data_IF_354848878236
#
_entry.id   IF_354848878236
#
_cell.length_a   1.000
_cell.length_b   1.000
_cell.length_c   1.000
_cell.angle_alpha   90.00
_cell.angle_beta   90.00
_cell.angle_gamma   90.00
#
_symmetry.space_group_name_H-M   'P 1'
#
loop_
_entity.id
_entity.type
_entity.pdbx_description
1 polymer ?
#
# COMPACT_ATOMS: atom_id res chain seq x y z
N UNK A 1 20.68 45.58 7.46
CA UNK A 1 19.88 44.08 6.55
C UNK A 1 21.45 43.77 6.37
N UNK A 2 21.00 41.65 7.02
CA UNK A 2 22.51 41.44 6.79
C UNK A 2 22.52 40.63 5.42
N UNK A 3 23.18 40.51 4.07
CA UNK A 3 22.79 40.31 3.04
C UNK A 3 24.31 40.45 1.99
N UNK A 4 25.15 39.48 2.01
CA UNK A 4 26.49 39.74 1.48
C UNK A 4 26.43 40.08 0.14
N UNK A 5 26.84 41.33 -0.67
CA UNK A 5 26.38 41.00 -2.21
C UNK A 5 27.71 40.30 -2.96
N UNK A 6 26.28 39.36 -3.47
CA UNK A 6 26.98 38.10 -4.43
C UNK A 6 27.59 38.69 -5.60
N UNK A 7 29.49 38.10 -5.94
CA UNK A 7 29.55 38.67 -7.57
C UNK A 7 28.72 38.04 -8.40
N UNK A 8 28.40 38.72 -9.77
CA UNK A 8 28.00 37.45 -10.66
C UNK A 8 28.53 36.21 -11.64
N UNK A 9 29.26 35.61 -11.00
CA UNK A 9 29.50 34.49 -11.47
C UNK A 9 30.04 33.39 -10.70
N UNK A 10 29.57 33.45 -9.09
CA UNK A 10 29.44 32.23 -8.19
C UNK A 10 28.73 31.38 -8.55
N UNK A 11 28.87 30.14 -8.71
CA UNK A 11 27.77 28.99 -8.24
C UNK A 11 28.38 27.97 -7.41
N UNK A 12 27.12 28.19 -6.09
CA UNK A 12 27.66 27.11 -5.25
C UNK A 12 26.59 26.10 -5.26
N UNK A 13 27.70 24.76 -5.28
CA UNK A 13 27.32 23.35 -4.77
C UNK A 13 26.81 23.01 -3.82
N UNK A 14 25.60 22.87 -3.17
CA UNK A 14 25.29 22.28 -2.40
C UNK A 14 25.28 20.50 -1.92
N UNK A 15 26.23 19.69 -1.54
CA UNK A 15 26.43 18.53 -1.33
C UNK A 15 25.66 17.52 -0.36
N UNK A 16 24.57 17.19 0.34
CA UNK A 16 23.75 16.47 1.27
C UNK A 16 24.23 15.10 1.43
N UNK A 17 25.60 14.76 2.62
CA UNK A 17 25.53 13.30 2.79
C UNK A 17 24.87 13.09 3.74
N UNK A 18 24.32 12.06 3.82
CA UNK A 18 23.28 11.17 4.60
C UNK A 18 24.15 9.66 5.16
N UNK A 19 24.58 9.43 6.57
CA UNK A 19 24.99 8.52 6.89
C UNK A 19 23.99 7.95 7.68
N UNK A 20 23.83 6.19 7.66
CA UNK A 20 23.03 5.48 8.55
C UNK A 20 23.57 4.93 8.80
N UNK A 21 23.78 5.08 10.56
CA UNK A 21 24.73 4.09 11.24
C UNK A 21 23.41 3.21 11.81
N UNK A 22 23.68 2.07 12.30
CA UNK A 22 22.88 1.12 12.87
C UNK A 22 23.04 1.43 14.21
N UNK A 23 22.35 1.47 14.88
CA UNK A 23 22.24 1.50 16.66
C UNK A 23 22.16 0.38 17.58
N UNK A 24 22.83 0.54 18.65
CA UNK A 24 23.14 -0.22 19.14
C UNK A 24 21.80 -1.02 20.07
N UNK A 25 20.85 -0.02 19.45
CA UNK A 25 19.40 -0.56 19.99
C UNK A 25 18.55 -1.69 19.29
N UNK A 26 18.20 -2.71 20.28
CA UNK A 26 17.11 -3.76 19.73
C UNK A 26 16.11 -3.04 18.95
N UNK A 27 16.05 -2.59 17.58
CA UNK A 27 14.63 -2.57 17.08
C UNK A 27 13.58 -3.47 16.83
N UNK A 28 12.76 -3.57 16.54
CA UNK A 28 11.42 -4.47 16.07
C UNK A 28 11.86 -3.70 14.58
N UNK A 29 12.59 -5.08 14.01
CA UNK A 29 12.20 -4.87 12.39
C UNK A 29 10.98 -5.12 12.27
N UNK A 30 10.01 -4.33 11.51
CA UNK A 30 8.71 -4.53 10.52
C UNK A 30 8.92 -5.13 9.59
N UNK A 31 8.62 -6.55 8.95
CA UNK A 31 8.60 -6.92 7.87
C UNK A 31 8.05 -5.91 6.90
N UNK A 32 8.78 -6.31 5.67
CA UNK A 32 8.68 -5.20 4.72
C UNK A 32 6.98 -5.27 4.35
N UNK A 33 6.43 -6.65 4.14
CA UNK A 33 5.30 -6.98 3.78
C UNK A 33 3.87 -5.87 5.10
N UNK A 34 4.52 -5.95 6.04
CA UNK A 34 3.97 -4.74 7.51
C UNK A 34 3.67 -3.79 7.08
N UNK A 35 4.81 -3.11 6.88
CA UNK A 35 5.29 -1.64 6.66
C UNK A 35 4.58 -1.45 5.05
N UNK A 36 4.45 -2.11 4.20
CA UNK A 36 4.01 -1.59 2.49
C UNK A 36 2.26 -1.74 3.59
N UNK A 37 1.75 -2.49 3.78
CA UNK A 37 0.02 -2.60 4.14
C UNK A 37 -0.29 -1.18 4.91
N UNK A 38 0.82 -0.84 6.10
CA UNK A 38 0.25 0.14 6.93
C UNK A 38 0.54 1.22 6.42
N UNK A 39 1.36 1.32 5.54
CA UNK A 39 1.61 3.29 4.86
C UNK A 39 0.91 3.37 3.90
N UNK A 40 0.21 1.97 3.38
CA UNK A 40 -0.77 2.38 1.91
C UNK A 40 -1.92 2.73 2.53
N UNK A 41 -2.55 1.45 3.66
CA UNK A 41 -3.54 1.77 4.48
C UNK A 41 -3.75 3.84 5.07
N UNK A 42 -2.96 3.75 5.86
CA UNK A 42 -2.98 5.38 6.48
C UNK A 42 -3.17 6.36 5.30
N UNK A 43 -2.54 5.90 4.35
CA UNK A 43 -2.22 6.86 3.04
C UNK A 43 -3.79 6.88 2.89
N UNK A 44 -4.35 5.75 2.41
CA UNK A 44 -5.68 5.83 1.57
C UNK A 44 -6.50 6.57 2.75
N UNK A 45 -6.98 6.43 4.48
CA UNK A 45 -7.32 7.12 4.84
C UNK A 45 -7.27 8.40 4.62
N UNK A 46 -5.90 8.87 5.02
CA UNK A 46 -5.57 10.81 4.97
C UNK A 46 -6.28 11.07 3.80
N UNK A 47 -5.78 10.41 2.76
CA UNK A 47 -6.01 10.74 1.40
C UNK A 47 -7.93 11.29 0.86
N UNK A 48 -8.36 10.21 1.59
CA UNK A 48 -10.05 10.04 1.49
C UNK A 48 -10.86 10.79 2.35
N UNK A 49 -10.18 11.10 3.87
CA UNK A 49 -10.77 12.56 4.51
C UNK A 49 -10.62 13.64 3.70
N UNK A 50 -9.32 13.58 3.48
CA UNK A 50 -8.47 14.94 3.09
C UNK A 50 -9.26 15.85 1.25
N UNK A 51 -9.80 14.99 0.76
CA UNK A 51 -10.59 14.80 -0.81
C UNK A 51 -11.19 14.12 -0.67
N UNK A 52 -12.22 13.81 0.09
CA UNK A 52 -13.92 13.18 0.27
C UNK A 52 -13.92 12.56 -0.83
N UNK A 53 -12.99 11.10 -1.08
CA UNK A 53 -12.39 10.20 -2.28
C UNK A 53 -12.58 8.89 -1.66
N UNK A 54 -13.05 8.48 -2.36
CA UNK A 54 -12.78 6.49 -1.81
C UNK A 54 -12.23 5.50 -2.61
N UNK A 55 -11.87 6.19 -4.16
CA UNK A 55 -11.44 5.47 -5.27
C UNK A 55 -10.26 5.80 -5.70
N UNK A 56 -9.30 5.56 -5.96
CA UNK A 56 -8.00 5.30 -5.91
C UNK A 56 -7.20 4.40 -7.38
N UNK A 57 -6.58 5.09 -7.97
CA UNK A 57 -5.02 4.39 -8.91
C UNK A 57 -4.08 4.55 -8.20
N UNK A 58 -3.81 3.27 -8.18
CA UNK A 58 -2.45 2.70 -7.76
C UNK A 58 -1.55 2.59 -8.61
N UNK A 59 -0.80 3.33 -9.28
CA UNK A 59 -0.26 3.92 -10.48
C UNK A 59 1.29 3.57 -10.34
N UNK A 60 2.21 3.40 -11.42
CA UNK A 60 3.69 3.31 -11.07
C UNK A 60 4.50 4.48 -11.18
N UNK A 61 5.56 4.67 -10.95
CA UNK A 61 6.04 6.21 -11.90
C UNK A 61 6.31 6.13 -13.06
N UNK A 62 5.82 4.99 -13.54
CA UNK A 62 5.56 4.94 -15.23
C UNK A 62 4.38 5.61 -15.82
N UNK A 63 3.63 5.80 -14.73
CA UNK A 63 2.18 6.25 -15.52
C UNK A 63 1.14 5.10 -15.48
N UNK A 64 1.90 3.78 -15.13
CA UNK A 64 0.86 2.84 -15.45
C UNK A 64 0.21 2.47 -14.34
N UNK A 65 -1.04 2.07 -14.58
CA UNK A 65 -2.14 1.28 -13.54
C UNK A 65 -2.10 0.27 -13.27
N UNK A 66 -2.02 -0.39 -11.90
CA UNK A 66 -1.31 -1.25 -11.33
C UNK A 66 -2.35 -2.14 -10.83
N UNK A 67 -3.55 -0.97 -9.79
CA UNK A 67 -4.18 -1.74 -9.05
C UNK A 67 -5.68 -0.49 -9.02
N UNK A 68 -6.82 -0.71 -9.09
CA UNK A 68 -7.99 0.20 -9.11
C UNK A 68 -8.38 -0.45 -7.79
N UNK A 69 -8.56 0.94 -6.91
CA UNK A 69 -8.75 0.89 -5.20
C UNK A 69 -10.29 1.39 -4.87
N UNK A 70 -11.15 0.68 -4.08
CA UNK A 70 -12.35 1.32 -3.92
C UNK A 70 -12.03 1.04 -2.06
N UNK A 71 -11.74 2.10 -1.55
CA UNK A 71 -11.83 2.59 0.18
C UNK A 71 -13.34 1.69 0.78
N UNK A 72 -13.31 0.68 1.20
CA UNK A 72 -15.06 0.88 1.71
C UNK A 72 -15.37 1.19 3.29
N UNK A 73 -13.87 0.75 3.76
CA UNK A 73 -14.36 1.01 5.43
C UNK A 73 -13.00 1.20 5.91
N UNK A 74 -12.63 2.19 7.10
CA UNK A 74 -11.31 2.35 7.35
C UNK A 74 -11.80 2.28 9.55
N UNK A 75 -13.41 1.61 9.76
CA UNK A 75 -12.97 1.33 10.87
C UNK A 75 -12.74 0.24 11.53
N UNK A 76 -12.03 -1.27 10.28
CA UNK A 76 -12.63 -2.59 10.65
C UNK A 76 -11.78 -3.44 10.75
N UNK A 77 -11.51 -4.39 11.79
CA UNK A 77 -11.13 -5.13 12.92
C UNK A 77 -10.49 -6.36 12.00
N UNK A 78 -9.46 -6.80 12.36
CA UNK A 78 -9.11 -8.24 11.78
C UNK A 78 -8.32 -9.03 12.85
N UNK A 79 -9.15 -10.03 13.17
CA UNK A 79 -8.58 -10.90 14.12
C UNK A 79 -8.31 -12.08 13.24
N UNK A 80 -6.87 -12.52 13.47
CA UNK A 80 -6.02 -14.16 13.24
C UNK A 80 -6.45 -15.21 14.00
N UNK A 81 -7.25 -16.11 13.72
CA UNK A 81 -7.12 -17.19 14.48
C UNK A 81 -6.38 -18.31 14.18
N UNK A 82 -5.25 -18.89 15.05
CA UNK A 82 -4.30 -19.74 15.09
C UNK A 82 -4.48 -20.89 14.48
N UNK A 83 -5.48 -21.42 14.20
CA UNK A 83 -6.37 -22.78 13.70
C UNK A 83 -6.03 -23.36 12.04
N UNK A 84 -5.12 -22.16 11.59
CA UNK A 84 -4.94 -23.09 9.91
C UNK A 84 -3.58 -22.19 9.14
N UNK A 85 -2.52 -22.74 10.46
CA UNK A 85 -1.24 -22.58 8.85
C UNK A 85 -0.82 -23.91 8.62
N UNK A 86 -1.54 -24.07 7.54
CA UNK A 86 -1.50 -25.46 6.50
C UNK A 86 -1.04 -24.86 5.27
N UNK A 87 -0.22 -24.92 5.50
CA UNK A 87 0.91 -24.30 3.42
C UNK A 87 -0.12 -23.70 2.63
N UNK A 88 -0.05 -22.40 3.00
CA UNK A 88 0.24 -21.53 2.07
C UNK A 88 1.22 -21.22 1.54
N UNK A 89 1.82 -21.60 0.71
CA UNK A 89 3.20 -21.33 -0.05
C UNK A 89 4.20 -19.92 0.46
N UNK A 90 4.85 -20.71 1.01
CA UNK A 90 5.94 -19.21 1.51
C UNK A 90 6.44 -18.54 0.37
N UNK A 91 5.83 -17.03 0.15
CA UNK A 91 6.54 -16.17 -0.47
C UNK A 91 7.51 -15.44 0.02
N UNK A 92 8.64 -15.93 0.14
CA UNK A 92 9.67 -15.17 0.58
C UNK A 92 9.96 -13.70 0.94
N UNK A 93 9.29 -12.78 0.01
CA UNK A 93 8.76 -11.34 -0.15
C UNK A 93 7.72 -10.77 0.73
N UNK A 94 7.15 -12.14 1.21
CA UNK A 94 5.86 -11.42 2.28
C UNK A 94 6.18 -12.35 3.60
N UNK A 95 7.31 -12.92 3.93
CA UNK A 95 7.54 -13.41 4.88
C UNK A 95 7.08 -12.22 6.37
N UNK A 96 6.37 -12.89 7.66
CA UNK A 96 6.02 -12.44 8.49
C UNK A 96 6.70 -12.78 9.97
N UNK A 97 8.22 -12.70 9.61
CA UNK A 97 9.19 -13.32 10.44
C UNK A 97 9.05 -13.33 12.00
N UNK A 98 7.86 -12.51 12.51
CA UNK A 98 7.85 -12.36 13.85
C UNK A 98 6.53 -13.27 14.80
N UNK A 99 6.70 -13.84 15.38
CA UNK A 99 6.05 -14.47 16.11
C UNK A 99 4.95 -13.60 16.80
N UNK A 100 3.97 -13.10 16.36
CA UNK A 100 3.10 -12.22 16.82
C UNK A 100 2.46 -13.28 17.80
N UNK A 101 1.89 -12.25 18.84
CA UNK A 101 1.05 -12.88 20.18
C UNK A 101 -0.69 -13.56 19.62
N UNK A 102 -0.54 -14.76 19.75
CA UNK A 102 -1.71 -15.43 18.95
C UNK A 102 -3.24 -15.15 19.33
N UNK A 103 -3.20 -13.62 19.58
CA UNK A 103 -4.71 -13.06 20.19
C UNK A 103 -4.94 -11.61 19.86
N UNK A 104 -3.83 -10.48 19.12
CA UNK A 104 -3.64 -9.40 18.33
C UNK A 104 -4.92 -9.09 17.26
N UNK A 105 -6.01 -8.44 17.62
CA UNK A 105 -6.90 -7.69 16.65
C UNK A 105 -5.94 -6.59 16.00
N UNK A 106 -6.17 -6.27 14.75
CA UNK A 106 -5.44 -5.56 14.22
C UNK A 106 -6.69 -4.44 13.63
N UNK A 107 -6.11 -2.95 13.41
CA UNK A 107 -6.85 -2.01 12.46
C UNK A 107 -6.57 -2.73 11.61
N UNK A 108 -7.58 -2.64 10.58
CA UNK A 108 -7.68 -3.12 8.92
C UNK A 108 -8.40 -1.62 8.23
N UNK A 109 -8.19 -1.85 7.16
CA UNK A 109 -8.69 -0.87 6.13
C UNK A 109 -9.64 -1.98 5.21
N UNK A 110 -10.97 -1.97 4.93
CA UNK A 110 -11.19 -2.94 3.72
C UNK A 110 -11.40 -2.02 2.43
N UNK A 111 -11.36 -2.84 1.90
CA UNK A 111 -10.87 -2.22 0.09
C UNK A 111 -11.39 -3.28 -0.97
N UNK A 112 -12.27 -2.59 -1.76
CA UNK A 112 -12.13 -3.47 -3.40
C UNK A 112 -10.98 -3.11 -4.00
N UNK A 113 -10.84 -4.18 -4.65
CA UNK A 113 -9.34 -4.05 -5.76
C UNK A 113 -9.71 -5.06 -7.32
N UNK A 114 -9.11 -4.21 -8.22
CA UNK A 114 -8.78 -5.26 -9.64
C UNK A 114 -7.40 -4.62 -10.31
N UNK A 115 -6.51 -5.84 -10.27
CA UNK A 115 -5.87 -5.53 -10.79
C UNK A 115 -5.46 -5.56 -12.51
N UNK A 116 -4.91 -4.57 -12.26
CA UNK A 116 -4.48 -3.73 -14.23
C UNK A 116 -3.70 -4.68 -14.80
N UNK A 117 -2.38 -5.39 -14.22
CA UNK A 117 -1.12 -5.82 -15.22
C UNK A 117 -1.78 -6.87 -16.32
N UNK A 118 -1.02 -6.54 -17.09
CA UNK A 118 -0.67 -7.54 -18.80
C UNK A 118 -2.28 -7.10 -18.72
N UNK A 119 -3.07 -5.81 -19.23
CA UNK A 119 -4.18 -5.35 -19.92
C UNK A 119 -5.63 -6.00 -19.16
N UNK A 120 -5.30 -6.73 -18.06
CA UNK A 120 -6.49 -6.99 -17.40
C UNK A 120 -7.59 -5.60 -16.96
N UNK A 121 -8.82 -5.71 -17.28
CA UNK A 121 -8.92 -4.45 -16.66
C UNK A 121 -9.02 -3.06 -17.73
N UNK A 122 -8.76 -3.25 -18.71
CA UNK A 122 -8.24 -2.11 -19.37
C UNK A 122 -9.24 -0.84 -20.03
N UNK A 123 -10.45 -1.41 -20.22
CA UNK A 123 -11.52 -0.87 -20.16
C UNK A 123 -12.28 0.26 -19.45
N UNK A 124 -12.01 -0.49 -17.94
CA UNK A 124 -12.21 -0.04 -16.44
C UNK A 124 -10.84 1.13 -16.34
N UNK A 125 -10.13 0.82 -16.12
CA UNK A 125 -8.72 1.34 -15.79
C UNK A 125 -8.99 2.72 -16.82
N UNK A 126 -9.44 2.78 -18.06
CA UNK A 126 -9.24 4.01 -18.96
C UNK A 126 -10.61 4.76 -18.43
N UNK A 127 -11.83 3.82 -18.27
CA UNK A 127 -12.70 4.72 -17.84
C UNK A 127 -12.44 5.56 -16.21
N UNK A 128 -11.57 4.70 -15.43
CA UNK A 128 -11.12 5.69 -14.60
C UNK A 128 -9.86 6.96 -14.70
N UNK A 129 -9.49 6.22 -15.34
CA UNK A 129 -8.19 7.66 -15.65
C UNK A 129 -8.92 9.06 -16.08
N UNK A 130 -10.20 8.59 -17.02
CA UNK A 130 -10.97 9.67 -17.27
C UNK A 130 -12.27 10.59 -16.21
N UNK A 131 -12.34 10.09 -15.46
CA UNK A 131 -13.03 10.33 -13.86
C UNK A 131 -11.89 11.30 -12.78
N UNK A 132 -12.49 12.39 -12.75
CA UNK A 132 -11.64 13.51 -12.28
C UNK A 132 -12.39 13.03 -10.61
N UNK A 133 -12.98 12.21 -10.19
CA UNK A 133 -13.25 11.78 -8.58
C UNK A 133 -12.34 10.82 -8.47
N UNK A 134 -11.28 9.99 -8.90
CA UNK A 134 -10.61 9.32 -8.60
C UNK A 134 -9.40 9.62 -8.36
N UNK A 135 -8.45 9.58 -7.55
CA UNK A 135 -7.42 9.45 -6.98
C UNK A 135 -6.01 8.96 -7.20
N UNK A 136 -5.00 9.27 -8.38
CA UNK A 136 -3.68 8.17 -8.24
C UNK A 136 -2.74 8.29 -6.81
N UNK A 137 -2.31 7.15 -6.31
CA UNK A 137 -1.52 7.25 -5.44
C UNK A 137 -0.20 6.12 -6.43
N UNK A 138 0.65 7.43 -6.49
CA UNK A 138 2.09 6.97 -6.63
C UNK A 138 3.12 6.08 -6.18
N UNK A 139 3.34 5.27 -6.73
CA UNK A 139 4.43 4.05 -6.28
C UNK A 139 5.21 3.88 -6.86
N UNK A 140 6.58 3.51 -6.33
CA UNK A 140 7.44 2.38 -7.09
C UNK A 140 6.87 1.07 -7.58
N UNK A 141 7.27 0.96 -9.13
CA UNK A 141 6.34 -0.13 -9.85
C UNK A 141 6.29 -1.41 -8.85
N UNK A 142 7.86 -1.75 -8.34
CA UNK A 142 7.78 -3.03 -7.62
C UNK A 142 7.32 -2.95 -6.16
N UNK A 143 6.92 -1.68 -5.50
CA UNK A 143 5.82 -1.90 -4.34
C UNK A 143 4.49 -1.97 -4.69
N UNK A 144 3.69 -1.45 -6.46
CA UNK A 144 2.31 -2.03 -6.73
C UNK A 144 2.61 -3.10 -6.83
N UNK A 145 3.81 -4.26 -7.39
CA UNK A 145 3.11 -5.72 -7.33
C UNK A 145 3.07 -6.20 -5.87
N UNK A 146 3.81 -5.79 -5.23
CA UNK A 146 3.97 -6.16 -3.99
C UNK A 146 2.99 -6.08 -3.14
N UNK A 147 2.31 -4.54 -2.97
CA UNK A 147 0.74 -4.51 -2.74
C UNK A 147 -0.05 -5.16 -3.39
N UNK A 148 -0.64 -5.95 -4.76
CA UNK A 148 -1.31 -7.14 -5.28
C UNK A 148 -1.35 -8.08 -4.98
N UNK A 149 0.10 -8.47 -4.52
CA UNK A 149 0.20 -10.05 -3.98
C UNK A 149 -0.29 -9.81 -2.48
N UNK A 150 -0.15 -8.63 -1.57
CA UNK A 150 -0.74 -8.85 -0.40
C UNK A 150 -2.46 -8.64 -0.84
N UNK A 151 -2.95 -7.64 -1.59
CA UNK A 151 -4.42 -7.86 -1.71
C UNK A 151 -4.98 -9.41 -1.79
N UNK A 152 -3.99 -9.63 -2.74
CA UNK A 152 -4.05 -11.11 -3.22
C UNK A 152 -3.96 -12.59 -2.22
N UNK A 153 -3.39 -12.04 -1.17
CA UNK A 153 -3.10 -13.19 -0.15
C UNK A 153 -3.97 -12.70 0.69
N UNK A 154 -4.63 -11.76 1.35
CA UNK A 154 -5.55 -10.95 2.32
C UNK A 154 -7.00 -11.41 1.19
N UNK A 155 -7.61 -11.42 0.60
CA UNK A 155 -8.85 -12.10 -0.22
C UNK A 155 -8.90 -13.68 0.00
N UNK A 156 -7.53 -14.27 -0.15
CA UNK A 156 -7.48 -15.80 -0.36
C UNK A 156 -7.54 -16.19 1.29
N UNK A 157 -7.70 -15.44 2.32
CA UNK A 157 -7.87 -15.85 3.98
C UNK A 157 -9.29 -15.57 4.22
N UNK A 158 -10.35 -14.95 3.22
CA UNK A 158 -11.53 -14.66 3.40
C UNK A 158 -12.38 -15.93 2.60
N UNK A 159 -13.59 -15.86 3.43
CA UNK A 159 -14.48 -17.20 2.79
C UNK A 159 -14.50 -17.39 1.58
N UNK A 160 -14.70 -18.14 0.41
CA UNK A 160 -15.00 -18.04 -0.56
C UNK A 160 -16.13 -17.39 -1.40
N UNK A 161 -17.62 -17.09 -0.66
CA UNK A 161 -18.71 -15.86 -0.93
C UNK A 161 -17.92 -14.65 -0.69
N UNK A 162 -17.55 -14.37 -0.14
CA UNK A 162 -16.93 -13.15 0.77
C UNK A 162 -15.70 -12.73 -0.45
N UNK A 163 -15.24 -13.25 -1.21
CA UNK A 163 -14.17 -13.28 -1.77
C UNK A 163 -13.84 -12.29 -3.08
N UNK A 164 -15.86 -11.83 -3.52
CA UNK A 164 -15.99 -10.85 -4.32
C UNK A 164 -17.10 -10.10 -4.25
N UNK A 165 -17.27 -8.76 -4.73
CA UNK A 165 -18.33 -8.25 -4.84
C UNK A 165 -18.46 -7.06 -5.72
N UNK A 166 -19.59 -7.30 -6.60
CA UNK A 166 -19.91 -6.21 -7.98
C UNK A 166 -18.48 -6.61 -8.92
N UNK A 167 -18.11 -8.31 -9.39
CA UNK A 167 -16.96 -7.99 -9.96
C UNK A 167 -15.98 -7.48 -9.54
N UNK A 168 -15.55 -6.74 -8.19
CA UNK A 168 -14.28 -6.30 -7.80
C UNK A 168 -13.73 -7.74 -6.62
N UNK A 169 -12.57 -7.84 -6.51
CA UNK A 169 -12.00 -8.80 -5.47
C UNK A 169 -11.95 -7.41 -3.82
N UNK A 170 -12.65 -8.39 -3.02
CA UNK A 170 -12.16 -7.84 -1.05
C UNK A 170 -11.34 -8.34 -0.82
N UNK A 171 -10.63 -7.35 0.07
CA UNK A 171 -9.50 -7.55 0.70
C UNK A 171 -9.19 -6.62 2.14
N UNK A 172 -8.33 -6.49 2.86
CA UNK A 172 -8.09 -5.24 3.86
C UNK A 172 -6.37 -5.68 3.59
N UNK A 173 -6.20 -4.22 3.99
CA UNK A 173 -4.73 -3.86 4.12
C UNK A 173 -4.80 -3.44 6.08
N UNK A 174 -3.88 -4.32 7.04
CA UNK A 174 -3.32 -3.88 7.92
C UNK A 174 -2.96 -2.78 8.44
N UNK A 175 -3.34 -2.11 9.67
CA UNK A 175 -2.92 -0.84 10.17
C UNK A 175 -1.88 -0.61 11.52
#
# INVERSE_FOLDING_TARGET
MLGETMSSETTKFYMTEIIIQPSERNFSIIPRSRFVQNVVAQCLVELSAARSTFRFTIQGHDGKAYILLWLLNSDSLVIESLGSSKSIKKFPLLEDSLKEDSNSAWNAVKVLYQPCIKNRNEKLSSAWESDISIHSLTLPSATCLELLLILSRNNATLPPSLRSMNSFQVAFLKM
#
